data_IF_769404092889
#
_entry.id   IF_769404092889
#
_cell.length_a   1.000
_cell.length_b   1.000
_cell.length_c   1.000
_cell.angle_alpha   90.00
_cell.angle_beta   90.00
_cell.angle_gamma   90.00
#
_symmetry.space_group_name_H-M   'P 1'
#
loop_
_entity.id
_entity.type
_entity.pdbx_description
1 polymer ?
#
# COMPACT_ATOMS: atom_id res chain seq x y z
N UNK A 1 -7.41 -4.71 -19.49
CA UNK A 1 -7.12 -4.37 -18.33
C UNK A 1 -6.09 -4.36 -18.05
N UNK A 2 -5.02 -2.90 -18.46
CA UNK A 2 -3.50 -3.36 -17.82
C UNK A 2 -3.88 -3.49 -16.31
N UNK A 3 -2.13 -4.02 -16.13
CA UNK A 3 -2.42 -4.62 -14.81
C UNK A 3 -1.16 -3.38 -14.30
N UNK A 4 -1.74 -1.91 -14.26
CA UNK A 4 -0.58 -0.62 -13.79
C UNK A 4 -0.95 -0.91 -12.21
N UNK A 5 0.26 -0.41 -11.62
CA UNK A 5 0.24 -0.45 -10.10
C UNK A 5 -0.60 1.02 -9.96
N UNK A 6 -1.44 1.32 -9.01
CA UNK A 6 -1.91 2.42 -8.61
C UNK A 6 -1.65 2.76 -6.66
N UNK A 7 -0.72 4.06 -6.55
CA UNK A 7 -0.69 4.25 -5.58
C UNK A 7 -1.65 5.48 -4.96
N UNK A 8 -2.72 5.03 -3.52
CA UNK A 8 -3.25 5.93 -2.93
C UNK A 8 -2.64 6.53 -1.77
N UNK A 9 -2.88 7.82 -1.60
CA UNK A 9 -2.42 8.17 -0.36
C UNK A 9 -3.77 8.99 0.21
N UNK A 10 -3.95 8.90 1.47
CA UNK A 10 -4.85 9.74 2.83
C UNK A 10 -4.35 9.67 3.69
N UNK A 11 -4.82 10.64 4.11
CA UNK A 11 -4.23 11.22 5.87
C UNK A 11 -5.27 11.42 7.17
N UNK A 12 -5.03 11.04 7.80
CA UNK A 12 -6.03 10.40 9.07
C UNK A 12 -5.51 11.59 10.48
N UNK A 13 -6.70 12.73 10.24
CA UNK A 13 -6.84 13.05 11.74
C UNK A 13 -7.71 12.81 12.52
N UNK A 14 -7.56 12.99 14.00
CA UNK A 14 -7.95 12.85 14.37
C UNK A 14 -9.27 11.49 14.47
N UNK A 15 -8.99 10.21 13.99
CA UNK A 15 -9.95 9.03 13.82
C UNK A 15 -11.02 9.36 12.76
N UNK A 16 -10.37 10.93 11.84
CA UNK A 16 -10.88 11.05 10.25
C UNK A 16 -9.91 10.66 9.47
N UNK A 17 -10.33 9.96 8.25
CA UNK A 17 -9.84 9.73 6.77
C UNK A 17 -10.47 10.71 6.05
N UNK A 18 -9.29 11.46 5.21
CA UNK A 18 -9.08 12.66 4.10
C UNK A 18 -8.64 11.92 2.88
N UNK A 19 -9.29 11.23 2.21
CA UNK A 19 -8.67 10.83 0.61
C UNK A 19 -7.65 12.36 -0.31
N UNK A 20 -6.80 12.52 -0.22
CA UNK A 20 -5.74 13.22 -0.82
C UNK A 20 -5.77 12.47 -2.36
N UNK A 21 -5.15 12.06 -2.71
CA UNK A 21 -5.15 11.34 -4.34
C UNK A 21 -4.75 10.08 -4.35
N UNK A 22 -4.63 9.83 -6.11
CA UNK A 22 -4.41 8.31 -6.21
C UNK A 22 -3.77 8.34 -7.81
N UNK A 23 -2.68 8.05 -7.75
CA UNK A 23 -1.66 7.68 -9.21
C UNK A 23 -1.44 6.78 -10.01
N UNK A 24 -1.77 6.32 -10.85
CA UNK A 24 -1.64 5.35 -11.85
C UNK A 24 -0.09 5.16 -11.80
N UNK A 25 0.80 4.63 -11.29
CA UNK A 25 2.41 4.74 -11.73
C UNK A 25 2.54 4.15 -13.37
N UNK A 26 1.27 3.53 -13.99
CA UNK A 26 1.59 3.20 -15.10
C UNK A 26 2.29 1.88 -15.57
N UNK A 27 4.05 2.30 -16.13
CA UNK A 27 4.59 0.78 -16.56
C UNK A 27 5.68 0.91 -15.50
N UNK A 28 6.17 2.11 -14.76
CA UNK A 28 6.87 2.38 -13.84
C UNK A 28 7.13 1.27 -12.98
N UNK A 29 8.66 0.79 -12.70
CA UNK A 29 8.48 -0.37 -11.46
C UNK A 29 7.95 0.34 -9.84
N UNK A 30 7.24 -0.49 -9.39
CA UNK A 30 6.97 0.56 -8.16
C UNK A 30 8.44 -0.17 -6.80
N UNK A 31 9.53 0.40 -7.16
CA UNK A 31 10.66 0.57 -6.04
C UNK A 31 10.34 1.15 -5.00
N UNK A 32 11.40 0.95 -4.06
CA UNK A 32 11.37 1.74 -2.77
C UNK A 32 11.55 3.43 -3.03
N UNK A 33 12.35 3.78 -4.02
CA UNK A 33 12.97 4.70 -4.35
C UNK A 33 11.76 5.42 -4.73
N UNK A 34 10.52 5.01 -5.57
CA UNK A 34 9.88 6.07 -6.68
C UNK A 34 8.39 6.21 -5.31
N UNK A 35 8.41 5.10 -4.51
CA UNK A 35 7.17 5.14 -3.63
C UNK A 35 7.58 6.38 -2.39
N UNK A 36 9.44 6.48 -1.83
CA UNK A 36 9.44 7.35 -0.97
C UNK A 36 9.43 8.73 -1.36
N UNK A 37 9.70 8.92 -3.36
CA UNK A 37 9.26 9.98 -3.46
C UNK A 37 7.97 10.77 -3.56
N UNK A 38 7.06 9.28 -4.13
CA UNK A 38 5.98 9.39 -3.78
C UNK A 38 5.34 9.96 -2.49
N UNK A 39 5.90 9.67 -1.16
CA UNK A 39 5.58 9.88 -0.05
C UNK A 39 5.61 10.97 0.08
N UNK A 40 7.19 11.61 -0.03
CA UNK A 40 7.45 13.06 0.18
C UNK A 40 6.56 13.93 -0.33
N UNK A 41 6.52 14.26 -1.80
CA UNK A 41 5.18 14.98 -2.44
C UNK A 41 3.84 15.10 -2.01
N UNK A 42 3.38 13.69 -1.24
CA UNK A 42 2.22 13.39 -0.80
C UNK A 42 2.21 14.51 0.64
N UNK A 43 3.58 13.89 1.59
CA UNK A 43 3.76 14.80 2.64
C UNK A 43 3.84 16.22 2.67
N UNK A 44 4.70 17.12 1.48
CA UNK A 44 4.46 18.22 1.33
C UNK A 44 3.01 18.78 0.80
N UNK A 45 2.65 18.09 0.33
CA UNK A 45 1.00 18.97 -0.13
C UNK A 45 0.24 18.90 0.77
N UNK A 46 -0.27 17.74 1.59
CA UNK A 46 -0.79 17.65 2.91
C UNK A 46 -0.89 18.65 4.15
N UNK A 47 0.95 18.66 4.64
CA UNK A 47 1.57 19.49 5.12
C UNK A 47 1.40 21.38 4.72
N UNK A 48 1.51 21.38 3.40
CA UNK A 48 1.43 22.81 2.74
C UNK A 48 0.20 23.23 2.36
N UNK A 49 -0.58 22.26 2.22
CA UNK A 49 -2.48 22.41 1.38
C UNK A 49 -3.40 22.50 3.05
N UNK A 50 -3.15 21.76 3.80
CA UNK A 50 -4.14 21.49 5.19
C UNK A 50 -3.51 22.38 6.34
N UNK A 51 -2.22 22.53 6.46
CA UNK A 51 -1.34 23.68 7.71
C UNK A 51 -0.87 22.03 8.86
N UNK A 52 -1.63 20.80 8.40
CA UNK A 52 -1.00 19.86 9.35
C UNK A 52 0.66 19.42 9.27
N UNK A 53 1.13 18.64 10.27
CA UNK A 53 1.87 18.11 10.88
C UNK A 53 1.74 16.26 10.36
N UNK A 54 3.07 16.25 9.16
CA UNK A 54 2.35 14.37 9.41
C UNK A 54 3.53 13.91 9.98
N UNK A 55 3.40 13.04 11.08
CA UNK A 55 4.32 12.12 12.27
C UNK A 55 4.10 10.94 12.10
N UNK A 56 3.40 10.05 11.24
CA UNK A 56 3.17 9.03 10.76
C UNK A 56 3.34 8.62 9.67
N UNK A 57 3.54 7.14 8.99
CA UNK A 57 3.06 6.76 7.55
C UNK A 57 2.33 5.20 7.76
N UNK A 58 1.60 5.13 7.06
CA UNK A 58 1.39 3.45 7.60
C UNK A 58 1.61 2.93 5.74
N UNK A 59 1.69 1.58 5.58
CA UNK A 59 2.24 1.26 4.33
C UNK A 59 2.09 -0.30 4.15
N UNK A 60 1.45 -1.13 3.10
CA UNK A 60 1.43 -2.59 3.24
C UNK A 60 2.80 -2.89 3.40
N UNK A 61 2.38 -4.51 3.75
CA UNK A 61 4.21 -5.23 4.03
C UNK A 61 4.69 -5.89 2.69
N UNK A 62 4.59 -5.60 1.18
CA UNK A 62 5.42 -5.84 -0.01
C UNK A 62 6.54 -4.87 0.53
N UNK A 63 7.23 -6.35 -0.15
CA UNK A 63 8.63 -5.44 -0.23
C UNK A 63 9.46 -4.27 -0.12
N UNK A 64 9.29 -3.98 -1.23
CA UNK A 64 9.37 -2.61 -1.74
C UNK A 64 9.01 -1.69 -0.77
N UNK A 65 7.67 -1.66 0.09
CA UNK A 65 7.17 -0.58 1.15
C UNK A 65 8.12 -1.17 2.40
N UNK A 66 8.53 -2.08 2.80
CA UNK A 66 9.36 -2.11 3.67
C UNK A 66 10.70 -1.73 3.86
N UNK A 67 11.12 -1.88 2.53
CA UNK A 67 12.36 -0.72 2.10
C UNK A 67 12.73 0.68 2.17
N UNK A 68 11.37 0.94 1.61
CA UNK A 68 10.82 2.36 1.62
C UNK A 68 11.10 2.96 3.09
N UNK A 69 10.36 1.90 4.03
CA UNK A 69 9.98 2.78 5.62
C UNK A 69 11.96 2.16 6.25
N UNK A 70 12.72 1.65 5.86
CA UNK A 70 13.62 1.37 6.59
C UNK A 70 14.50 2.14 5.78
N UNK A 71 14.81 2.88 4.57
CA UNK A 71 15.10 4.08 4.30
C UNK A 71 14.71 5.40 5.11
N UNK A 72 13.33 5.41 5.47
CA UNK A 72 12.75 7.18 5.97
C UNK A 72 13.04 6.84 7.49
N UNK A 73 12.95 5.79 8.03
CA UNK A 73 13.60 5.37 9.57
C UNK A 73 15.46 5.53 9.91
N UNK A 74 16.40 5.63 9.04
CA UNK A 74 17.38 5.62 8.47
C UNK A 74 17.87 7.18 8.15
N UNK A 75 16.92 8.38 7.95
CA UNK A 75 17.14 9.39 7.52
C UNK A 75 17.31 10.48 8.48
N UNK A 76 18.50 10.74 9.42
CA UNK A 76 18.55 11.88 10.11
C UNK A 76 17.94 13.16 9.25
N UNK A 77 16.92 13.70 9.12
CA UNK A 77 17.12 15.29 8.67
C UNK A 77 17.31 16.18 9.48
N UNK A 78 18.10 17.06 8.84
CA UNK A 78 18.65 18.21 10.36
C UNK A 78 17.21 19.02 10.28
N UNK A 79 16.66 18.91 11.34
CA UNK A 79 15.37 20.21 11.69
C UNK A 79 14.24 19.49 11.56
N UNK A 80 14.02 18.16 11.47
CA UNK A 80 12.77 17.57 11.18
C UNK A 80 12.61 16.26 12.22
N UNK A 81 11.71 16.02 12.84
CA UNK A 81 11.51 14.72 13.79
C UNK A 81 11.47 13.17 12.38
N UNK A 82 11.75 12.72 12.52
CA UNK A 82 11.91 11.60 11.90
C UNK A 82 10.20 10.99 11.44
N UNK A 83 10.04 10.62 10.60
CA UNK A 83 8.62 9.96 10.61
C UNK A 83 8.10 8.41 11.18
N UNK A 84 7.85 8.34 12.04
CA UNK A 84 7.30 7.26 12.72
C UNK A 84 6.48 6.67 11.50
N UNK A 85 7.38 5.13 11.44
CA UNK A 85 6.72 4.23 9.82
C UNK A 85 6.20 3.00 10.81
N UNK A 86 4.58 2.09 9.86
CA UNK A 86 4.32 1.20 10.12
C UNK A 86 3.94 0.45 9.23
N UNK A 87 3.74 -1.00 9.60
CA UNK A 87 3.26 -2.12 8.48
C UNK A 87 1.68 -1.95 8.59
N UNK A 88 0.86 -2.45 7.67
CA UNK A 88 -0.26 -2.34 7.60
C UNK A 88 -1.28 -3.92 7.93
N UNK A 89 -2.19 -3.67 9.30
CA UNK A 89 -2.29 -4.98 9.54
C UNK A 89 -3.28 -5.67 8.85
N UNK A 90 -4.08 -5.35 8.03
CA UNK A 90 -5.03 -5.77 7.19
C UNK A 90 -4.04 -6.62 6.64
N UNK A 91 -3.00 -6.50 5.86
CA UNK A 91 -1.85 -7.13 5.15
C UNK A 91 -1.44 -8.40 5.86
N UNK A 92 -1.41 -7.92 6.83
CA UNK A 92 -0.30 -8.88 8.61
C UNK A 92 -1.36 -9.94 8.20
N UNK A 93 -2.61 -9.92 8.78
CA UNK A 93 -3.79 -10.24 8.85
C UNK A 93 -4.42 -11.42 7.48
N UNK A 94 -4.29 -10.71 6.20
CA UNK A 94 -3.98 -11.12 5.13
C UNK A 94 -2.92 -12.56 5.07
N UNK A 95 -1.76 -12.04 5.15
CA UNK A 95 -0.79 -13.07 5.17
C UNK A 95 -0.82 -14.09 6.20
N UNK A 96 -1.28 -13.93 7.14
CA UNK A 96 -1.50 -14.68 8.41
C UNK A 96 -2.51 -15.89 8.29
N UNK A 97 -3.81 -15.43 7.11
CA UNK A 97 -4.74 -16.12 6.73
C UNK A 97 -4.15 -17.32 5.47
N UNK A 98 -2.97 -16.92 4.51
CA UNK A 98 -2.41 -17.47 3.80
C UNK A 98 -1.97 -18.63 4.39
N UNK A 99 -0.79 -18.37 5.59
CA UNK A 99 0.12 -19.31 5.99
C UNK A 99 -0.98 -20.18 7.03
N UNK A 100 -2.01 -20.47 7.72
CA UNK A 100 -2.87 -21.02 8.45
C UNK A 100 -3.82 -21.84 7.02
N UNK A 101 -4.02 -21.13 5.92
CA UNK A 101 -5.14 -21.94 5.17
C UNK A 101 -4.43 -23.12 4.67
N UNK A 102 -5.30 -24.11 4.94
CA UNK A 102 -4.47 -25.57 4.31
C UNK A 102 -4.67 -25.17 2.48
N UNK A 103 -3.76 -25.30 2.20
CA UNK A 103 -3.44 -25.28 0.21
C UNK A 103 -4.37 -26.31 -0.50
N UNK A 104 -4.54 -27.06 -0.07
CA UNK A 104 -5.50 -28.45 -0.60
C UNK A 104 -7.19 -27.44 -0.43
N UNK A 105 -7.64 -26.68 0.04
CA UNK A 105 -8.31 -26.30 0.29
C UNK A 105 -8.74 -25.26 -1.19
N UNK A 106 -8.04 -24.57 -0.71
CA UNK A 106 -7.37 -23.07 -1.37
C UNK A 106 -7.73 -23.77 -2.82
N UNK A 107 -6.66 -24.76 -2.94
CA UNK A 107 -6.70 -25.56 -4.53
C UNK A 107 -8.07 -25.98 -4.96
N UNK A 108 -8.68 -26.06 -4.57
CA UNK A 108 -10.47 -26.42 -4.70
C UNK A 108 -11.31 -25.43 -4.70
N UNK A 109 -11.07 -24.59 -3.77
CA UNK A 109 -11.82 -23.43 -3.96
C UNK A 109 -11.61 -22.73 -5.23
N UNK A 110 -10.36 -22.60 -5.88
CA UNK A 110 -10.18 -21.73 -7.16
C UNK A 110 -10.54 -22.67 -8.43
N UNK A 111 -10.52 -23.97 -8.19
CA UNK A 111 -11.02 -24.86 -9.32
C UNK A 111 -12.51 -24.78 -9.33
N UNK A 112 -13.13 -24.30 -8.74
CA UNK A 112 -14.65 -24.27 -8.43
C UNK A 112 -14.85 -22.95 -9.30
N UNK A 113 -14.14 -21.89 -8.48
CA UNK A 113 -14.11 -20.78 -9.21
C UNK A 113 -13.85 -20.82 -11.01
N UNK A 114 -12.82 -21.46 -11.06
CA UNK A 114 -12.54 -21.37 -12.67
C UNK A 114 -13.55 -22.36 -13.28
N UNK A 115 -13.87 -22.90 -13.08
CA UNK A 115 -15.53 -23.96 -13.33
C UNK A 115 -16.56 -22.69 -13.64
N UNK A 116 -17.04 -22.31 -12.78
CA UNK A 116 -17.61 -20.81 -12.96
C UNK A 116 -17.55 -20.07 -13.91
N UNK A 117 -16.51 -19.33 -14.20
CA UNK A 117 -15.76 -18.67 -15.01
C UNK A 117 -15.57 -19.09 -16.22
N UNK A 118 -15.08 -20.24 -16.34
CA UNK A 118 -15.26 -20.74 -17.66
C UNK A 118 -16.63 -21.72 -18.46
N UNK A 119 -17.83 -21.86 -17.93
CA UNK A 119 -18.82 -22.16 -18.17
C UNK A 119 -20.40 -21.36 -18.12
N UNK A 120 -20.26 -20.80 -16.85
CA UNK A 120 -21.56 -19.96 -16.44
C UNK A 120 -21.31 -18.65 -16.75
N UNK A 121 -20.21 -18.01 -16.83
CA UNK A 121 -19.71 -16.57 -17.35
C UNK A 121 -19.06 -16.86 -18.45
N UNK A 122 -19.17 -16.75 -19.34
CA UNK A 122 -18.84 -17.11 -20.55
C UNK A 122 -18.77 -15.26 -21.44
N UNK A 123 -17.43 -15.00 -21.70
CA UNK A 123 -17.28 -13.19 -21.97
C UNK A 123 -16.67 -12.55 -21.28
N UNK A 124 -16.28 -13.14 -19.85
CA UNK A 124 -15.33 -12.55 -19.07
C UNK A 124 -13.64 -11.60 -19.51
#
# INVERSE_FOLDING_TARGET
LHNDPVISTSVTCEGTGYFIDAQCTGSTTKTAEVCQELLAKSKTYAETTYGCQVQTVVTDNAKNMVKMRDAIEKVEEEGREPLITYGCLAHWLNLLGKDLTPDQLMKQVVDINKYFRSHHVPSA
#
